data_IF_039978708625
#
_entry.id   IF_039978708625
#
_cell.length_a   1.000
_cell.length_b   1.000
_cell.length_c   1.000
_cell.angle_alpha   90.00
_cell.angle_beta   90.00
_cell.angle_gamma   90.00
#
_symmetry.space_group_name_H-M   'P 1'
#
loop_
_entity.id
_entity.type
_entity.pdbx_description
1 polymer ?
#
# COMPACT_ATOMS: atom_id res chain seq x y z
N UNK A 1 1.35 -13.78 5.09
CA UNK A 1 0.10 -13.91 4.43
C UNK A 1 -0.19 -15.34 4.32
N UNK A 2 0.79 -16.13 3.39
CA UNK A 2 0.90 -17.48 2.45
C UNK A 2 0.79 -18.46 4.20
N UNK A 3 1.47 -18.48 4.59
CA UNK A 3 1.36 -19.74 6.29
C UNK A 3 -0.20 -19.26 6.41
N UNK A 4 -0.41 -18.49 6.83
CA UNK A 4 -1.94 -17.77 7.37
C UNK A 4 -3.11 -18.73 6.29
N UNK A 5 -2.61 -18.05 4.95
CA UNK A 5 -4.02 -19.31 3.68
C UNK A 5 -3.79 -20.69 3.98
N UNK A 6 -2.39 -20.88 3.43
CA UNK A 6 -2.33 -22.47 3.63
C UNK A 6 -2.55 -23.20 5.44
N UNK A 7 -2.67 -22.54 6.32
CA UNK A 7 -3.38 -23.06 7.73
C UNK A 7 -4.81 -23.15 7.42
N UNK A 8 -5.38 -22.85 6.34
CA UNK A 8 -7.03 -22.82 6.18
C UNK A 8 -7.43 -24.23 5.08
N UNK A 9 -8.37 -24.30 5.01
CA UNK A 9 -8.61 -25.23 4.16
C UNK A 9 -9.29 -24.10 3.25
N UNK A 10 -8.81 -23.37 2.65
CA UNK A 10 -9.22 -22.33 1.25
C UNK A 10 -9.16 -22.98 0.12
N UNK A 11 -10.28 -23.11 -1.10
CA UNK A 11 -9.74 -23.86 -2.43
C UNK A 11 -8.70 -22.13 -3.00
N UNK A 12 -7.68 -22.99 -3.51
CA UNK A 12 -6.82 -22.23 -3.94
C UNK A 12 -7.47 -21.23 -5.07
N UNK A 13 -7.71 -20.45 -5.39
CA UNK A 13 -7.77 -19.67 -6.42
C UNK A 13 -6.91 -18.39 -6.51
N UNK A 14 -6.45 -18.02 -7.62
CA UNK A 14 -5.19 -17.53 -8.36
C UNK A 14 -5.46 -16.40 -7.85
N UNK A 15 -5.64 -15.40 -6.48
CA UNK A 15 -5.95 -14.59 -6.24
C UNK A 15 -5.04 -13.77 -5.45
N UNK A 16 -3.66 -14.72 -5.78
CA UNK A 16 -2.38 -13.71 -5.33
C UNK A 16 -1.41 -14.72 -6.12
N UNK A 17 -0.44 -14.21 -6.48
CA UNK A 17 0.69 -14.35 -7.79
C UNK A 17 1.35 -15.60 -6.87
N UNK A 18 1.53 -16.99 -7.64
CA UNK A 18 2.39 -18.40 -7.04
C UNK A 18 3.50 -17.40 -6.57
N UNK A 19 3.67 -17.65 -5.48
CA UNK A 19 4.71 -17.90 -4.56
C UNK A 19 6.04 -19.12 -4.63
N UNK A 20 6.79 -19.08 -5.84
CA UNK A 20 8.07 -20.69 -6.32
C UNK A 20 8.66 -19.95 -5.25
N UNK A 21 9.37 -19.21 -4.71
CA UNK A 21 10.41 -19.28 -3.91
C UNK A 21 10.50 -17.78 -3.30
N UNK A 22 10.96 -17.56 -2.06
CA UNK A 22 11.53 -15.59 -1.69
C UNK A 22 12.52 -16.20 -0.38
N UNK A 23 13.33 -15.18 -0.64
CA UNK A 23 14.70 -15.73 0.17
C UNK A 23 14.86 -14.14 0.95
N UNK A 24 15.13 -13.77 1.67
CA UNK A 24 15.43 -12.54 2.91
C UNK A 24 16.46 -12.64 3.86
N UNK A 25 17.50 -11.93 3.69
CA UNK A 25 18.25 -11.43 4.63
C UNK A 25 19.22 -10.21 4.55
N UNK A 26 18.17 -9.10 3.66
CA UNK A 26 18.98 -7.83 4.07
C UNK A 26 19.70 -7.47 3.00
N UNK A 27 20.29 -8.50 2.00
CA UNK A 27 21.26 -8.30 1.22
C UNK A 27 20.69 -8.84 -0.04
N UNK A 28 20.47 -10.16 -0.08
CA UNK A 28 20.44 -10.71 -1.42
C UNK A 28 18.52 -10.98 -1.67
N UNK A 29 18.16 -9.91 -1.42
CA UNK A 29 16.44 -10.50 -1.31
C UNK A 29 15.58 -10.80 -2.17
N UNK A 30 15.03 -11.73 -2.44
CA UNK A 30 14.24 -11.92 -3.82
C UNK A 30 12.88 -12.35 -3.52
N UNK A 31 12.12 -12.32 -4.43
CA UNK A 31 10.70 -12.87 -4.55
C UNK A 31 10.63 -13.50 -6.10
N UNK A 32 10.68 -14.64 -6.27
CA UNK A 32 10.70 -15.49 -7.12
C UNK A 32 8.69 -15.68 -7.67
N UNK A 33 7.80 -15.37 -8.51
CA UNK A 33 6.71 -15.80 -8.94
C UNK A 33 6.34 -16.22 -10.18
N UNK A 34 5.37 -16.79 -10.11
CA UNK A 34 4.92 -17.86 -11.34
C UNK A 34 4.51 -16.42 -12.21
N UNK A 35 5.73 -16.69 -13.71
CA UNK A 35 4.96 -15.78 -14.70
C UNK A 35 3.90 -16.52 -15.33
N UNK A 36 2.77 -15.76 -15.91
CA UNK A 36 1.52 -16.06 -16.34
C UNK A 36 1.60 -15.17 -17.68
N UNK A 37 2.39 -14.59 -18.16
CA UNK A 37 2.28 -14.04 -19.61
C UNK A 37 1.67 -15.45 -20.41
N UNK A 38 2.24 -16.81 -20.82
CA UNK A 38 2.12 -18.09 -21.15
C UNK A 38 0.20 -18.21 -21.60
N UNK A 39 0.03 -17.42 -20.07
CA UNK A 39 -1.74 -18.24 -20.23
C UNK A 39 -2.62 -17.09 -20.83
N UNK A 40 -2.01 -15.73 -21.54
CA UNK A 40 -2.57 -14.32 -22.27
C UNK A 40 -2.74 -13.28 -21.09
N UNK A 41 -2.45 -13.48 -20.19
CA UNK A 41 -2.44 -12.69 -19.10
C UNK A 41 -1.43 -11.32 -19.77
N UNK A 42 -1.57 -10.20 -19.99
CA UNK A 42 -0.60 -8.77 -19.63
C UNK A 42 -1.13 -7.70 -19.31
N UNK A 43 -0.56 -6.56 -19.69
CA UNK A 43 -0.85 -5.51 -19.22
C UNK A 43 -2.36 -4.79 -19.95
N UNK A 44 -3.04 -4.78 -18.99
CA UNK A 44 -4.33 -3.95 -19.98
C UNK A 44 -4.59 -2.87 -20.55
N UNK A 45 -4.71 -2.69 -21.42
CA UNK A 45 -4.78 -1.17 -22.63
C UNK A 45 -5.73 -0.50 -21.57
N UNK A 46 -5.02 1.05 -21.54
CA UNK A 46 -5.81 1.52 -20.27
C UNK A 46 -6.93 2.69 -21.56
N UNK A 47 -6.94 2.69 -22.52
CA UNK A 47 -8.26 3.55 -23.76
C UNK A 47 -9.64 2.34 -23.69
N UNK A 48 -9.52 0.67 -23.14
CA UNK A 48 -10.43 0.07 -23.60
C UNK A 48 -11.24 -0.10 -22.01
N UNK A 49 -12.58 0.44 -21.68
CA UNK A 49 -13.25 0.39 -20.61
C UNK A 49 -13.21 -0.45 -19.87
N UNK A 50 -13.22 -0.86 -18.37
CA UNK A 50 -13.18 -2.11 -18.01
C UNK A 50 -14.39 -2.61 -18.35
N UNK A 51 -14.99 -4.14 -18.16
CA UNK A 51 -16.16 -4.76 -18.66
C UNK A 51 -16.58 -4.86 -17.29
N UNK A 52 -17.87 -5.10 -17.10
CA UNK A 52 -18.63 -5.46 -15.74
C UNK A 52 -17.74 -6.89 -15.33
N UNK A 53 -17.33 -7.59 -16.07
CA UNK A 53 -16.88 -9.11 -15.41
C UNK A 53 -14.68 -8.68 -14.92
N UNK A 54 -14.51 -7.56 -15.59
CA UNK A 54 -13.28 -7.63 -15.26
C UNK A 54 -13.35 -6.60 -14.01
N UNK A 55 -14.19 -5.72 -13.93
CA UNK A 55 -14.52 -5.17 -12.76
C UNK A 55 -14.80 -5.92 -11.34
N UNK A 56 -16.05 -7.06 -11.63
CA UNK A 56 -16.26 -7.99 -10.78
C UNK A 56 -15.16 -8.97 -10.69
N UNK A 57 -14.02 -8.96 -11.02
CA UNK A 57 -13.32 -9.73 -10.93
C UNK A 57 -12.22 -9.20 -10.02
N UNK A 58 -11.51 -8.00 -10.29
CA UNK A 58 -10.86 -7.18 -9.32
C UNK A 58 -11.43 -6.48 -8.38
N UNK A 59 -12.49 -6.28 -7.99
CA UNK A 59 -13.28 -6.21 -6.43
C UNK A 59 -13.29 -7.77 -5.98
N UNK A 60 -13.42 -8.69 -6.03
CA UNK A 60 -13.08 -9.83 -5.50
C UNK A 60 -11.57 -10.08 -4.97
N UNK A 61 -11.06 -9.78 -5.70
CA UNK A 61 -9.40 -9.78 -5.74
C UNK A 61 -9.14 -8.56 -4.65
N UNK A 62 -9.83 -7.35 -4.37
CA UNK A 62 -9.26 -6.21 -3.41
C UNK A 62 -10.11 -6.75 -2.00
N UNK A 63 -11.20 -7.42 -2.17
CA UNK A 63 -12.14 -7.73 -0.93
C UNK A 63 -10.93 -9.19 -0.51
N UNK A 64 -10.58 -10.10 -0.95
CA UNK A 64 -9.96 -11.18 -0.50
C UNK A 64 -8.87 -10.58 0.20
N UNK A 65 -7.83 -9.76 -0.62
CA UNK A 65 -6.85 -9.21 -0.44
C UNK A 65 -6.74 -8.57 1.01
N UNK A 66 -7.76 -7.55 1.18
CA UNK A 66 -8.14 -7.06 2.59
C UNK A 66 -8.21 -7.94 3.73
N UNK A 67 -9.58 -9.11 3.33
CA UNK A 67 -9.72 -10.14 3.99
C UNK A 67 -8.54 -10.61 4.94
N UNK A 68 -7.71 -10.98 3.91
CA UNK A 68 -5.89 -11.16 4.83
C UNK A 68 -5.69 -10.71 5.71
N UNK A 69 -5.36 -9.46 5.04
CA UNK A 69 -5.04 -8.48 6.11
C UNK A 69 -5.50 -8.34 7.60
N UNK A 70 -6.89 -8.01 7.88
CA UNK A 70 -7.91 -8.35 9.04
C UNK A 70 -7.69 -9.16 9.75
N UNK A 71 -7.82 -10.99 8.82
CA UNK A 71 -7.83 -12.23 9.10
C UNK A 71 -6.39 -12.18 10.12
N UNK A 72 -5.02 -11.25 9.25
CA UNK A 72 -3.67 -11.69 10.30
C UNK A 72 -3.66 -11.04 11.17
N UNK A 73 -4.40 -9.75 11.42
CA UNK A 73 -4.55 -8.75 12.87
C UNK A 73 -5.06 -9.54 13.90
N UNK A 74 -6.28 -10.01 12.76
CA UNK A 74 -7.08 -10.61 14.31
C UNK A 74 -6.83 -11.69 15.35
N UNK A 75 -5.56 -12.62 14.27
CA UNK A 75 -5.38 -14.45 14.42
C UNK A 75 -3.78 -13.76 14.92
N UNK A 76 -3.01 -12.74 14.64
CA UNK A 76 -1.61 -12.26 14.54
C UNK A 76 -1.02 -11.04 15.68
N UNK A 77 -1.12 -11.03 17.10
CA UNK A 77 -0.99 -9.99 17.55
C UNK A 77 0.44 -9.16 17.18
N UNK A 78 1.44 -10.27 17.07
CA UNK A 78 2.47 -9.49 15.88
C UNK A 78 2.82 -8.98 14.23
N UNK A 79 1.37 -8.78 13.99
CA UNK A 79 0.82 -8.24 12.56
C UNK A 79 1.20 -6.96 12.98
N UNK A 80 0.27 -6.44 13.95
CA UNK A 80 0.19 -5.07 14.32
C UNK A 80 1.83 -4.41 15.08
N UNK A 81 2.47 -5.32 15.89
CA UNK A 81 3.66 -4.93 16.63
C UNK A 81 4.49 -4.92 15.07
N UNK A 82 4.53 -5.78 13.82
CA UNK A 82 5.17 -5.72 12.73
C UNK A 82 5.15 -4.75 11.96
N UNK A 83 3.99 -4.14 11.60
CA UNK A 83 3.52 -2.74 11.47
C UNK A 83 4.03 -1.64 11.51
N UNK A 84 3.84 -1.89 12.85
CA UNK A 84 4.39 -0.25 13.87
C UNK A 84 5.86 -0.09 13.70
N UNK A 85 6.76 -1.44 13.48
CA UNK A 85 8.14 -1.36 13.95
C UNK A 85 9.35 -0.77 12.21
N UNK A 86 7.83 -0.53 11.70
CA UNK A 86 8.38 -0.21 10.43
C UNK A 86 9.02 1.60 10.14
N UNK A 87 10.39 1.48 9.92
CA UNK A 87 11.02 3.16 9.97
C UNK A 87 11.23 3.33 8.59
N UNK A 88 10.34 4.56 8.54
CA UNK A 88 10.51 5.38 7.09
C UNK A 88 11.23 5.37 6.83
N UNK A 89 12.40 6.15 7.68
CA UNK A 89 14.09 6.35 6.99
C UNK A 89 14.75 4.88 6.71
N UNK A 90 14.89 4.16 7.24
CA UNK A 90 15.11 2.39 6.90
C UNK A 90 14.51 2.80 5.63
N UNK A 91 13.62 2.58 5.32
CA UNK A 91 12.62 2.46 4.03
C UNK A 91 13.15 3.27 2.66
N UNK A 92 13.13 4.42 3.23
CA UNK A 92 13.78 5.35 1.62
C UNK A 92 15.30 4.55 1.65
N UNK A 93 15.99 4.87 2.47
CA UNK A 93 17.33 4.36 2.56
C UNK A 93 17.59 2.68 2.11
N UNK A 94 16.91 1.58 2.24
CA UNK A 94 16.90 0.94 1.32
C UNK A 94 16.27 0.70 0.18
N UNK A 95 14.97 1.76 -0.60
CA UNK A 95 14.73 1.68 -2.17
C UNK A 95 15.76 2.99 -2.25
N UNK A 96 16.28 3.54 -1.96
CA UNK A 96 17.63 4.52 -2.77
C UNK A 96 18.46 3.28 -3.10
N UNK A 97 19.11 2.45 -1.92
CA UNK A 97 19.92 1.22 -2.36
C UNK A 97 19.73 0.69 -3.73
N UNK A 98 18.50 -0.42 -3.50
CA UNK A 98 18.48 -0.70 -4.87
C UNK A 98 17.48 0.04 -6.50
N UNK A 99 17.48 1.09 -5.85
CA UNK A 99 16.86 1.96 -7.09
C UNK A 99 18.29 2.19 -8.01
N UNK A 100 19.92 2.44 -6.86
CA UNK A 100 20.92 3.03 -7.99
C UNK A 100 21.55 1.81 -7.76
N UNK A 101 21.48 0.60 -7.41
CA UNK A 101 21.80 -0.44 -8.13
C UNK A 101 21.24 -1.02 -9.34
N UNK A 102 19.98 -0.98 -9.53
CA UNK A 102 19.38 -1.16 -10.69
C UNK A 102 19.46 -0.29 -11.87
N UNK A 103 20.15 0.89 -11.41
CA UNK A 103 20.32 1.94 -12.58
C UNK A 103 21.47 1.69 -12.95
N UNK A 104 22.23 0.97 -11.71
CA UNK A 104 23.44 0.50 -12.38
C UNK A 104 23.84 -0.69 -13.48
N UNK A 105 23.18 -1.32 -12.43
CA UNK A 105 22.94 -2.50 -14.04
C UNK A 105 22.51 -2.36 -15.24
N UNK A 106 21.71 -0.69 -15.18
CA UNK A 106 21.32 -1.00 -16.61
C UNK A 106 22.00 0.18 -17.12
N UNK A 107 23.27 0.23 -16.77
CA UNK A 107 24.37 0.92 -17.80
C UNK A 107 24.41 2.42 -17.29
N UNK A 108 23.50 2.94 -16.35
CA UNK A 108 23.77 4.42 -15.78
C UNK A 108 24.84 4.20 -14.55
N UNK A 109 25.18 6.13 -14.45
CA UNK A 109 26.14 6.13 -12.76
C UNK A 109 25.34 5.70 -11.77
N UNK A 110 25.65 4.77 -10.79
CA UNK A 110 25.27 4.40 -9.81
C UNK A 110 25.15 5.47 -8.74
N UNK A 111 25.68 6.99 -8.59
CA UNK A 111 25.21 8.10 -8.22
C UNK A 111 24.36 9.28 -8.95
N UNK A 112 23.64 8.96 -9.97
CA UNK A 112 22.86 9.76 -10.68
C UNK A 112 21.63 10.30 -9.76
N UNK A 113 21.43 9.69 -9.01
CA UNK A 113 20.20 9.88 -7.87
C UNK A 113 20.96 9.38 -6.45
N UNK A 114 21.08 10.69 -5.83
CA UNK A 114 21.96 10.53 -4.55
C UNK A 114 20.54 10.50 -3.40
N UNK A 115 21.18 10.12 -2.44
CA UNK A 115 20.10 9.75 -1.12
C UNK A 115 19.35 10.87 -0.89
N UNK A 116 19.58 11.90 -0.74
CA UNK A 116 19.55 13.30 -0.39
C UNK A 116 18.62 13.90 -1.79
N UNK A 117 18.81 13.88 -2.75
CA UNK A 117 18.47 14.00 -4.14
C UNK A 117 16.71 13.10 -3.93
N UNK A 118 16.78 12.02 -3.47
CA UNK A 118 15.69 11.07 -3.34
C UNK A 118 14.88 11.96 -2.14
N UNK A 119 15.37 12.46 -1.25
CA UNK A 119 14.96 12.51 -0.08
C UNK A 119 13.93 13.97 -0.35
N UNK A 120 14.60 14.89 -0.94
CA UNK A 120 14.21 15.98 -1.93
C UNK A 120 12.96 15.88 -2.44
N UNK A 121 13.12 14.76 -3.37
CA UNK A 121 12.06 15.02 -3.72
C UNK A 121 10.81 14.31 -3.57
N UNK A 122 10.82 12.97 -2.68
CA UNK A 122 9.77 12.14 -1.53
C UNK A 122 9.42 14.08 -0.79
N UNK A 123 9.80 14.69 -0.63
CA UNK A 123 9.17 15.85 0.60
C UNK A 123 8.49 16.83 -0.74
N UNK A 124 9.14 17.31 -1.44
CA UNK A 124 8.51 17.89 -2.60
C UNK A 124 7.17 17.46 -3.17
N UNK A 125 7.10 16.05 -3.47
CA UNK A 125 5.73 15.47 -3.78
C UNK A 125 4.86 14.58 -2.95
N UNK A 126 5.15 14.90 -1.45
CA UNK A 126 4.74 14.11 -0.60
C UNK A 126 3.31 14.33 -0.43
N UNK A 127 3.00 15.93 -0.81
CA UNK A 127 1.25 16.66 -0.51
C UNK A 127 0.65 15.49 -0.93
N UNK A 128 0.48 15.14 -2.67
CA UNK A 128 -0.31 13.38 -3.02
C UNK A 128 -0.67 12.36 -1.92
N UNK A 129 0.79 11.92 -1.67
CA UNK A 129 0.96 10.83 -0.36
C UNK A 129 0.35 11.34 0.46
N UNK A 130 0.36 12.22 1.51
CA UNK A 130 -0.41 12.89 2.91
C UNK A 130 -1.60 13.19 1.95
N UNK A 131 -2.54 13.83 1.29
CA UNK A 131 -3.56 13.67 1.29
C UNK A 131 -4.09 12.75 1.21
N UNK A 132 -3.95 11.37 0.28
CA UNK A 132 -4.18 9.99 -0.25
C UNK A 132 -4.27 9.14 1.45
N UNK A 133 -2.75 9.66 2.25
CA UNK A 133 -3.19 9.22 4.04
C UNK A 133 -4.28 9.97 4.66
N UNK A 134 -4.50 10.96 4.31
CA UNK A 134 -5.39 11.88 5.33
C UNK A 134 -6.86 10.90 5.13
N UNK A 135 -7.23 10.74 3.70
CA UNK A 135 -8.63 10.44 3.32
C UNK A 135 -8.76 8.82 3.54
N UNK A 136 -7.49 8.17 3.62
CA UNK A 136 -7.88 6.72 3.61
C UNK A 136 -7.97 6.43 5.02
N UNK A 137 -7.48 7.46 5.90
CA UNK A 137 -7.19 7.74 7.32
C UNK A 137 -8.57 8.05 8.02
N UNK A 138 -9.41 8.98 7.81
CA UNK A 138 -10.61 9.64 7.86
C UNK A 138 -11.55 8.46 7.41
N UNK A 139 -11.50 7.65 5.96
CA UNK A 139 -12.29 6.79 5.64
C UNK A 139 -12.12 5.64 6.54
N UNK A 140 -11.10 5.20 6.86
CA UNK A 140 -11.03 3.95 7.74
C UNK A 140 -11.30 3.99 9.47
N UNK A 141 -12.29 5.37 9.78
CA UNK A 141 -12.58 5.31 11.34
C UNK A 141 -14.01 6.46 11.01
N UNK A 142 -14.70 6.08 9.67
CA UNK A 142 -15.97 6.60 9.87
C UNK A 142 -16.91 5.59 10.76
N UNK A 143 -17.47 5.82 11.38
CA UNK A 143 -19.34 4.85 11.60
C UNK A 143 -19.86 4.99 10.85
N UNK A 144 -20.53 3.34 10.58
CA UNK A 144 -21.51 3.48 9.79
C UNK A 144 -22.84 4.13 9.48
N UNK A 145 -23.27 5.27 10.25
CA UNK A 145 -23.76 5.85 10.33
C UNK A 145 -23.69 7.33 9.74
N UNK A 146 -22.39 7.44 9.84
CA UNK A 146 -21.67 9.09 9.07
C UNK A 146 -20.96 8.30 8.02
N UNK A 147 -20.92 7.22 7.16
CA UNK A 147 -20.81 6.94 5.77
C UNK A 147 -21.76 7.13 4.61
N UNK A 148 -21.77 8.14 4.22
CA UNK A 148 -22.51 8.99 3.11
C UNK A 148 -23.29 8.20 2.18
N UNK A 149 -24.79 7.56 1.74
CA UNK A 149 -25.21 7.51 0.93
C UNK A 149 -24.14 7.55 -0.13
N UNK A 150 -23.73 6.33 -1.29
CA UNK A 150 -23.43 6.64 -2.53
C UNK A 150 -24.64 7.43 -3.83
N UNK A 151 -25.77 6.79 -3.34
CA UNK A 151 -26.70 7.67 -4.39
C UNK A 151 -27.12 9.24 -4.12
N UNK A 152 -26.92 9.73 -2.79
CA UNK A 152 -27.44 11.05 -1.99
C UNK A 152 -25.82 11.78 -2.58
N UNK A 153 -25.03 11.40 -3.14
CA UNK A 153 -23.44 11.87 -2.90
C UNK A 153 -23.16 12.79 -4.35
N UNK A 154 -23.10 14.20 -3.76
CA UNK A 154 -22.63 15.32 -4.57
C UNK A 154 -21.02 15.14 -4.62
N UNK A 155 -20.51 14.76 -3.69
CA UNK A 155 -19.04 14.63 -3.42
C UNK A 155 -18.61 13.54 -2.55
N UNK A 156 -17.49 12.49 -2.75
CA UNK A 156 -16.61 12.01 -2.09
C UNK A 156 -15.83 12.41 -0.56
N UNK A 157 -15.67 13.87 -0.73
CA UNK A 157 -15.22 14.52 0.08
C UNK A 157 -15.63 15.26 0.82
N UNK A 158 -17.38 15.03 0.95
CA UNK A 158 -18.43 15.91 2.12
C UNK A 158 -18.34 14.88 3.23
N UNK A 159 -17.37 14.90 3.96
CA UNK A 159 -17.55 14.61 5.45
C UNK A 159 -17.11 15.45 6.51
N UNK A 160 -18.09 15.57 7.16
CA UNK A 160 -18.11 15.85 8.52
C UNK A 160 -17.09 16.13 9.57
N UNK A 161 -16.61 17.06 10.24
CA UNK A 161 -15.29 16.67 11.37
C UNK A 161 -16.01 15.56 12.38
N UNK A 162 -14.95 15.03 12.68
CA UNK A 162 -15.38 14.04 14.52
C UNK A 162 -15.34 15.05 15.15
N UNK A 163 -16.59 14.30 16.21
CA UNK A 163 -17.33 15.16 17.20
C UNK A 163 -16.35 14.26 18.52
N UNK A 164 -15.62 13.24 18.17
CA UNK A 164 -14.64 12.87 19.50
C UNK A 164 -13.07 13.10 19.30
N UNK A 165 -12.51 13.20 20.39
CA UNK A 165 -11.25 13.84 20.31
C UNK A 165 -10.32 12.88 19.74
N UNK A 166 -10.48 10.74 20.22
CA UNK A 166 -9.21 10.47 19.79
C UNK A 166 -9.35 10.30 18.20
N UNK A 167 -10.03 10.16 17.72
CA UNK A 167 -10.07 10.28 15.74
C UNK A 167 -9.55 11.79 15.19
N UNK A 168 -10.17 12.98 15.97
CA UNK A 168 -9.09 14.07 16.04
C UNK A 168 -7.70 14.31 16.75
N UNK A 169 -7.39 13.38 16.95
CA UNK A 169 -5.61 13.74 17.83
C UNK A 169 -5.17 12.22 16.54
N UNK A 170 -5.91 11.53 16.24
CA UNK A 170 -5.00 10.35 15.17
C UNK A 170 -4.88 11.27 14.02
N UNK A 171 -6.49 12.23 13.41
CA UNK A 171 -5.62 12.92 12.60
C UNK A 171 -4.59 13.91 12.51
N UNK A 172 -4.18 14.76 13.89
CA UNK A 172 -3.39 15.39 13.93
C UNK A 172 -2.28 14.98 13.84
N UNK A 173 -2.19 13.48 14.55
CA UNK A 173 -0.82 12.97 14.84
C UNK A 173 0.12 12.34 13.08
N UNK A 174 -1.04 12.03 12.08
CA UNK A 174 -0.25 11.86 10.84
C UNK A 174 0.05 13.73 10.56
N UNK A 175 -0.68 14.54 10.40
CA UNK A 175 -0.53 15.73 10.25
C UNK A 175 0.75 16.40 11.18
N UNK A 176 1.03 16.06 12.09
CA UNK A 176 2.19 16.26 12.87
C UNK A 176 3.33 15.47 12.55
N UNK A 177 3.18 14.57 12.04
CA UNK A 177 4.31 13.32 11.51
C UNK A 177 4.45 14.12 10.38
N UNK A 178 3.98 14.41 9.93
CA UNK A 178 4.32 14.65 8.03
C UNK A 178 5.19 15.90 8.36
N UNK A 179 4.89 17.49 8.98
CA UNK A 179 5.32 18.46 9.67
C UNK A 179 6.96 18.22 10.01
N UNK A 180 6.72 17.13 11.57
CA UNK A 180 8.22 16.57 11.58
C UNK A 180 8.92 16.11 10.63
N UNK A 181 8.42 15.69 9.46
CA UNK A 181 9.63 14.85 8.71
C UNK A 181 9.60 15.64 7.37
N UNK A 182 9.40 17.23 7.17
CA UNK A 182 9.33 17.93 6.51
C UNK A 182 8.75 17.40 5.01
N UNK A 183 7.64 17.16 5.40
CA UNK A 183 6.82 16.65 4.48
C UNK A 183 5.64 17.28 3.62
N UNK A 184 5.28 18.41 4.74
CA UNK A 184 4.51 19.74 4.64
C UNK A 184 4.66 20.89 5.69
N UNK A 185 4.42 22.16 5.17
CA UNK A 185 4.72 23.27 5.88
C UNK A 185 3.58 23.69 7.01
#
# INVERSE_FOLDING_TARGET
MKKLKDSKNLKDYDEVPLLLSSFCDGKDDYIALKDISFEGYGTFQRDKGVSQEYASLFLKLLANFHALSVAAKDQNPDFERAAKSLKWDELVEEYHKYLTQRIYELGSDRYLITLNDLKEDVQKNSLLGIAMAMESLVMSMLDDDEVADLDMLQSVWDISPFQDDLRNKKLAFLIKHAIDKGLII
#
